data_IF_066115472830
#
_entry.id   IF_066115472830
#
_cell.length_a   1.000
_cell.length_b   1.000
_cell.length_c   1.000
_cell.angle_alpha   90.00
_cell.angle_beta   90.00
_cell.angle_gamma   90.00
#
_symmetry.space_group_name_H-M   'P 1'
#
loop_
_entity.id
_entity.type
_entity.pdbx_description
1 polymer ?
#
# COMPACT_ATOMS: atom_id res chain seq x y z
N UNK A 1 4.73 -17.66 46.20
CA UNK A 1 4.45 -18.17 44.75
C UNK A 1 3.30 -17.48 44.07
N UNK A 2 2.25 -17.11 44.26
CA UNK A 2 1.03 -16.14 43.14
C UNK A 2 1.72 -15.05 43.04
N UNK A 3 2.80 -14.29 42.99
CA UNK A 3 3.22 -12.67 42.82
C UNK A 3 3.91 -13.15 41.25
N UNK A 4 4.31 -14.31 41.50
CA UNK A 4 5.71 -14.60 39.59
C UNK A 4 4.76 -14.92 38.53
N UNK A 5 3.53 -15.69 39.27
CA UNK A 5 2.54 -16.08 37.90
C UNK A 5 2.48 -14.31 37.34
N UNK A 6 1.81 -13.34 38.23
CA UNK A 6 1.52 -12.08 37.38
C UNK A 6 2.03 -11.30 36.74
N UNK A 7 3.42 -11.53 37.08
CA UNK A 7 4.25 -10.53 36.23
C UNK A 7 4.65 -11.40 34.87
N UNK A 8 4.63 -12.43 34.94
CA UNK A 8 4.98 -13.33 33.78
C UNK A 8 3.85 -12.94 32.46
N UNK A 9 2.40 -12.87 33.05
CA UNK A 9 1.69 -12.36 32.46
C UNK A 9 1.62 -10.83 31.90
N UNK A 10 2.24 -9.68 32.27
CA UNK A 10 2.88 -8.47 32.18
C UNK A 10 2.92 -8.63 31.08
N UNK A 11 4.67 -9.41 31.49
CA UNK A 11 5.88 -9.35 30.37
C UNK A 11 5.21 -10.03 28.86
N UNK A 12 4.54 -10.80 28.95
CA UNK A 12 3.90 -11.82 27.43
C UNK A 12 2.74 -10.95 26.69
N UNK A 13 2.44 -9.37 27.69
CA UNK A 13 1.41 -8.55 27.15
C UNK A 13 2.41 -7.32 26.14
N UNK A 14 3.77 -7.26 26.23
CA UNK A 14 3.89 -6.10 25.46
C UNK A 14 4.81 -6.90 23.93
N UNK A 15 4.12 -8.36 23.85
CA UNK A 15 4.21 -8.28 22.32
C UNK A 15 3.68 -7.51 21.11
N UNK A 16 4.19 -7.07 20.47
CA UNK A 16 3.77 -6.28 19.06
C UNK A 16 2.40 -5.13 19.35
N UNK A 17 2.71 -4.06 19.37
CA UNK A 17 2.16 -2.90 19.24
C UNK A 17 1.97 -3.28 17.48
N UNK A 18 1.53 -3.65 16.76
CA UNK A 18 0.88 -3.63 15.70
C UNK A 18 0.72 -1.82 15.17
N UNK A 19 2.15 -1.27 14.52
CA UNK A 19 2.10 -0.03 14.34
C UNK A 19 0.86 0.16 12.61
N UNK A 20 -0.20 0.65 13.32
CA UNK A 20 -0.38 1.22 12.27
C UNK A 20 0.13 1.81 11.21
N UNK A 21 -0.22 2.05 10.14
CA UNK A 21 0.67 3.02 8.54
C UNK A 21 0.00 3.20 7.76
N UNK A 22 0.27 4.45 7.10
CA UNK A 22 -0.45 5.10 6.28
C UNK A 22 0.16 4.42 5.13
N UNK A 23 -1.32 5.52 4.26
CA UNK A 23 -0.74 4.94 2.39
C UNK A 23 -1.10 6.05 1.81
N UNK A 24 -0.42 6.81 1.30
CA UNK A 24 -0.22 8.23 0.62
C UNK A 24 -0.25 7.91 -0.82
N UNK A 25 -1.20 8.16 -2.03
CA UNK A 25 -0.99 7.91 -3.37
C UNK A 25 -1.18 9.63 -3.80
N UNK A 26 -0.06 9.88 -5.08
CA UNK A 26 -0.40 10.63 -5.72
C UNK A 26 -0.27 10.39 -6.82
N UNK A 27 -1.53 11.04 -7.78
CA UNK A 27 -0.97 10.95 -9.28
C UNK A 27 -1.16 11.92 -9.86
N UNK A 28 0.25 12.36 -10.43
CA UNK A 28 0.26 13.21 -12.00
C UNK A 28 0.13 13.15 -12.96
N UNK A 29 -0.89 11.71 -13.74
CA UNK A 29 -1.24 11.36 -14.75
C UNK A 29 -3.01 11.97 -14.48
N UNK A 30 -3.68 11.62 -15.90
CA UNK A 30 -4.69 12.34 -16.21
C UNK A 30 -5.62 10.82 -16.43
N UNK A 31 -4.88 9.60 -15.93
CA UNK A 31 -5.71 8.50 -15.65
C UNK A 31 -6.02 7.83 -14.24
N UNK A 32 -7.28 7.42 -14.01
CA UNK A 32 -7.76 6.70 -12.75
C UNK A 32 -6.97 5.34 -12.37
N UNK A 33 -6.16 5.13 -11.52
CA UNK A 33 -5.89 4.05 -11.36
C UNK A 33 -6.63 2.89 -10.62
N UNK A 34 -6.82 1.59 -11.03
CA UNK A 34 -7.57 0.61 -9.84
C UNK A 34 -5.88 -0.11 -9.05
N UNK A 35 -5.92 -0.14 -7.46
CA UNK A 35 -5.27 -0.75 -6.90
C UNK A 35 -5.86 -1.68 -5.63
N UNK A 36 -5.11 -3.39 -5.41
CA UNK A 36 -5.46 -4.14 -4.65
C UNK A 36 -4.58 -4.17 -3.66
N UNK A 37 -5.29 -3.86 -2.05
CA UNK A 37 -4.50 -3.72 -1.06
C UNK A 37 -5.18 -5.24 -0.14
N UNK A 38 -4.31 -5.11 0.74
CA UNK A 38 -4.90 -6.09 2.50
C UNK A 38 -6.28 -5.33 2.93
N UNK A 39 -6.57 -3.86 2.54
CA UNK A 39 -7.61 -3.34 2.97
C UNK A 39 -8.66 -3.01 1.70
N UNK A 40 -8.61 -4.16 0.73
CA UNK A 40 -9.64 -4.38 -0.31
C UNK A 40 -9.06 -3.66 -1.53
N UNK A 41 -9.96 -2.58 -2.16
CA UNK A 41 -9.76 -2.03 -3.35
C UNK A 41 -9.48 -0.41 -3.48
N UNK A 42 -8.78 0.08 -4.20
CA UNK A 42 -8.62 1.50 -4.40
C UNK A 42 -8.68 2.50 -5.95
N UNK A 43 -9.43 3.23 -5.86
CA UNK A 43 -9.55 3.87 -6.90
C UNK A 43 -8.33 4.76 -6.54
N UNK A 44 -7.39 5.24 -7.50
CA UNK A 44 -6.52 6.41 -7.34
C UNK A 44 -6.89 7.53 -8.79
N UNK A 45 -7.56 8.18 -8.52
CA UNK A 45 -7.95 9.47 -9.67
C UNK A 45 -6.96 10.85 -9.37
N UNK A 46 -7.05 11.37 -10.51
CA UNK A 46 -5.89 12.61 -10.67
C UNK A 46 -5.71 12.95 -9.36
N UNK A 47 -4.39 13.87 -8.61
CA UNK A 47 -4.43 14.58 -7.62
C UNK A 47 -4.03 13.49 -6.12
N UNK A 48 -4.18 13.91 -5.01
CA UNK A 48 -3.62 13.18 -3.67
C UNK A 48 -5.10 12.17 -3.19
N UNK A 49 -4.55 10.86 -2.86
CA UNK A 49 -5.65 10.33 -2.03
C UNK A 49 -4.72 10.01 -0.89
N UNK A 50 -5.01 9.77 0.15
CA UNK A 50 -4.83 9.51 1.66
C UNK A 50 -5.92 8.51 2.60
N UNK A 51 -4.86 7.49 2.67
CA UNK A 51 -5.32 6.30 3.56
C UNK A 51 -4.69 6.25 5.13
N UNK A 52 -5.25 6.67 6.35
CA UNK A 52 -4.36 6.11 7.42
C UNK A 52 -4.49 5.21 7.90
N UNK A 53 -5.11 3.82 7.17
CA UNK A 53 -5.39 2.77 7.65
C UNK A 53 -5.63 1.58 6.62
N UNK A 54 -5.43 0.59 6.51
CA UNK A 54 -6.16 -0.57 5.86
C UNK A 54 -7.78 -0.70 5.75
N UNK A 55 -8.03 -0.13 6.91
CA UNK A 55 -9.74 -0.31 7.45
C UNK A 55 -10.20 0.75 7.21
N UNK A 56 -9.33 1.84 6.52
CA UNK A 56 -10.22 3.15 6.14
C UNK A 56 -10.72 2.73 4.71
N UNK A 57 -10.20 1.98 4.35
CA UNK A 57 -10.92 1.39 2.84
C UNK A 57 -11.96 0.29 3.01
N UNK A 58 -12.70 0.59 1.90
CA UNK A 58 -13.96 0.06 1.79
C UNK A 58 -13.81 -1.17 1.25
N UNK A 59 -14.00 -2.38 2.50
CA UNK A 59 -13.85 -3.86 2.13
C UNK A 59 -14.54 -4.57 3.17
N UNK A 60 -15.75 -5.40 3.04
CA UNK A 60 -16.40 -5.95 3.94
C UNK A 60 -16.43 -7.05 4.06
N UNK A 61 -15.03 -7.74 3.56
CA UNK A 61 -14.84 -9.26 3.26
C UNK A 61 -13.29 -9.01 4.07
N UNK A 62 -12.21 -8.35 4.07
CA UNK A 62 -10.90 -7.72 4.45
C UNK A 62 -11.20 -7.88 6.20
N UNK A 63 -10.12 -9.04 7.00
CA UNK A 63 -9.77 -8.18 8.27
C UNK A 63 -9.36 -7.07 8.25
N UNK A 64 -9.64 -6.44 9.18
CA UNK A 64 -8.94 -5.37 9.51
C UNK A 64 -7.52 -5.37 9.67
N UNK A 65 -6.58 -5.37 8.82
CA UNK A 65 -4.96 -5.50 8.83
C UNK A 65 -4.86 -3.77 9.70
N UNK A 66 -4.13 -3.80 10.72
CA UNK A 66 -3.76 -2.10 10.79
C UNK A 66 -2.51 -1.60 10.18
N UNK A 67 -1.97 -2.55 8.96
CA UNK A 67 -0.99 -2.21 8.50
C UNK A 67 -0.96 -2.57 7.20
N UNK A 68 -0.96 -1.62 5.78
CA UNK A 68 -0.47 -1.77 4.74
C UNK A 68 0.87 -2.73 4.67
N UNK A 69 0.75 -3.86 3.81
CA UNK A 69 2.11 -4.86 4.01
C UNK A 69 2.27 -4.81 2.44
N UNK A 70 1.44 -4.39 1.56
CA UNK A 70 1.72 -3.80 0.13
C UNK A 70 0.51 -3.64 -0.90
N UNK A 71 0.62 -3.48 -2.23
CA UNK A 71 -0.36 -3.49 -2.61
C UNK A 71 0.23 -4.11 -4.38
N UNK A 72 -1.16 -4.05 -5.25
CA UNK A 72 -0.88 -4.70 -6.41
C UNK A 72 -1.36 -4.11 -7.13
N UNK A 73 -1.02 -3.20 -8.24
CA UNK A 73 -1.37 -2.39 -9.48
C UNK A 73 -2.01 -2.94 -10.67
N UNK A 74 -2.85 -2.94 -10.74
CA UNK A 74 -3.46 -3.31 -12.33
C UNK A 74 -3.05 -2.04 -13.16
N UNK A 75 -2.06 -2.34 -13.86
CA UNK A 75 -1.33 -1.72 -15.01
C UNK A 75 -2.35 -1.54 -16.54
N UNK A 76 -3.50 -1.15 -16.53
CA UNK A 76 -3.94 -1.84 -16.72
C UNK A 76 -4.25 -3.34 -17.67
N UNK A 77 -5.46 -4.36 -18.18
CA UNK A 77 -5.57 -5.41 -17.95
C UNK A 77 -4.06 -6.56 -18.63
N UNK A 78 -3.49 -5.83 -19.23
CA UNK A 78 -2.26 -6.47 -19.59
C UNK A 78 -0.86 -7.14 -18.19
N UNK A 79 -1.39 -6.23 -17.38
CA UNK A 79 -0.19 -6.55 -16.47
C UNK A 79 -0.32 -6.22 -14.79
N UNK A 80 -0.13 -6.98 -14.14
CA UNK A 80 -0.14 -6.33 -12.29
C UNK A 80 1.22 -6.38 -11.87
N UNK A 81 1.91 -5.26 -11.15
CA UNK A 81 3.05 -5.41 -9.90
C UNK A 81 2.57 -5.62 -9.18
N UNK A 82 3.14 -6.29 -8.00
CA UNK A 82 3.11 -5.98 -6.79
C UNK A 82 4.18 -5.40 -6.00
N UNK A 83 3.45 -4.70 -5.02
CA UNK A 83 5.02 -3.78 -4.48
C UNK A 83 4.35 -4.39 -2.57
N UNK A 84 5.36 -4.21 -2.12
CA UNK A 84 5.69 -4.97 -0.95
C UNK A 84 6.39 -3.91 0.37
N UNK A 85 6.19 -3.67 1.42
CA UNK A 85 6.53 -3.08 2.70
C UNK A 85 7.69 -4.20 3.01
N UNK A 86 8.63 -3.65 3.48
CA UNK A 86 9.80 -4.40 4.21
C UNK A 86 10.72 -5.40 2.94
N UNK A 87 10.60 -5.56 1.52
CA UNK A 87 11.56 -6.38 1.00
C UNK A 87 12.41 -5.48 -0.59
N UNK A 88 13.39 -5.89 -0.48
CA UNK A 88 14.31 -4.64 -1.27
C UNK A 88 13.84 -4.69 -2.95
N UNK A 89 12.46 -4.91 -3.11
CA UNK A 89 12.16 -5.22 -4.15
C UNK A 89 12.45 -4.11 -5.37
N UNK A 90 11.70 -4.44 -6.52
CA UNK A 90 12.09 -2.45 -7.35
C UNK A 90 11.32 -1.29 -6.67
N UNK A 91 11.30 -0.51 -6.04
CA UNK A 91 10.64 0.85 -5.89
C UNK A 91 9.81 1.42 -6.95
N UNK A 92 9.77 0.92 -8.21
CA UNK A 92 8.75 1.53 -9.46
C UNK A 92 9.02 0.45 -10.42
N UNK A 93 7.79 0.77 -11.13
CA UNK A 93 7.55 0.30 -12.38
C UNK A 93 6.72 1.28 -13.38
N UNK A 94 7.04 0.68 -14.69
CA UNK A 94 6.47 1.49 -16.00
C UNK A 94 5.52 0.36 -16.62
N UNK A 95 4.35 1.39 -17.31
CA UNK A 95 3.33 0.46 -18.08
C UNK A 95 4.21 0.32 -18.90
N UNK A 96 5.09 1.03 -19.71
CA UNK A 96 5.72 0.54 -20.99
C UNK A 96 6.69 -0.85 -20.69
N UNK A 97 6.74 -1.22 -19.61
CA UNK A 97 7.60 -2.49 -19.81
C UNK A 97 6.63 -3.41 -20.40
N UNK A 98 4.79 -3.43 -19.80
CA UNK A 98 3.85 -4.42 -20.28
C UNK A 98 3.58 -3.94 -21.59
N UNK A 99 4.18 -2.66 -22.37
CA UNK A 99 3.17 -2.61 -23.74
C UNK A 99 2.04 -1.39 -23.38
N UNK A 100 1.74 -0.81 -22.56
CA UNK A 100 0.45 -0.42 -21.85
C UNK A 100 0.81 1.06 -22.00
N UNK A 101 -0.28 1.92 -22.68
CA UNK A 101 0.01 3.61 -23.12
C UNK A 101 -1.56 3.98 -23.04
N UNK A 102 -1.98 4.14 -22.02
CA UNK A 102 -3.33 4.18 -21.63
C UNK A 102 -3.47 5.78 -22.78
N UNK A 103 -4.95 5.56 -23.13
CA UNK A 103 -5.34 7.03 -24.14
C UNK A 103 -5.80 8.28 -23.09
N UNK A 104 -6.24 7.90 -21.85
CA UNK A 104 -6.10 8.84 -20.93
C UNK A 104 -4.90 9.70 -20.02
N UNK A 105 -3.88 9.11 -20.72
CA UNK A 105 -2.41 9.55 -20.40
C UNK A 105 -1.87 9.90 -21.79
N UNK A 106 -2.51 10.27 -22.75
CA UNK A 106 -2.12 11.14 -23.92
C UNK A 106 -1.68 9.91 -24.84
N UNK A 107 -1.67 8.66 -24.78
CA UNK A 107 -1.41 7.23 -25.49
C UNK A 107 0.32 7.17 -24.47
N UNK A 108 0.55 7.84 -23.46
CA UNK A 108 2.04 7.58 -23.39
C UNK A 108 2.11 6.90 -21.80
N UNK A 109 3.05 6.21 -22.03
CA UNK A 109 3.69 5.03 -20.65
C UNK A 109 3.26 5.99 -19.33
N UNK A 110 3.00 5.55 -18.25
CA UNK A 110 3.34 5.81 -17.02
C UNK A 110 4.46 5.29 -15.85
N UNK A 111 4.46 5.55 -15.01
CA UNK A 111 5.82 5.02 -14.02
C UNK A 111 4.57 5.49 -12.66
N UNK A 112 4.71 4.35 -12.14
CA UNK A 112 4.58 4.50 -10.57
C UNK A 112 5.36 4.30 -9.84
N UNK A 113 6.16 4.79 -8.84
CA UNK A 113 7.43 4.50 -8.18
C UNK A 113 6.47 4.76 -6.53
N UNK A 114 7.06 3.78 -5.37
CA UNK A 114 6.45 4.20 -4.04
C UNK A 114 8.05 3.94 -3.19
N UNK A 115 8.13 4.70 -1.95
CA UNK A 115 8.78 4.65 -1.05
C UNK A 115 7.93 4.27 0.11
N UNK A 116 8.69 3.41 0.69
CA UNK A 116 8.48 3.01 2.22
C UNK A 116 9.34 3.88 3.05
N UNK A 117 8.53 4.24 4.49
CA UNK A 117 9.17 4.89 5.06
C UNK A 117 9.79 4.15 6.06
N UNK A 118 10.63 4.34 7.19
CA UNK A 118 11.50 4.07 8.37
C UNK A 118 11.02 3.04 9.86
N UNK A 119 11.06 2.44 9.68
CA UNK A 119 10.25 1.84 11.36
C UNK A 119 10.69 3.11 12.07
N UNK A 120 9.07 2.93 12.87
CA UNK A 120 8.50 2.21 13.58
C UNK A 120 7.62 1.78 12.51
N UNK A 121 6.99 2.89 11.68
CA UNK A 121 5.70 2.70 10.97
C UNK A 121 5.33 2.71 9.97
N UNK A 122 6.92 3.13 9.31
CA UNK A 122 6.77 2.17 7.42
C UNK A 122 5.67 2.59 6.63
N UNK A 123 5.22 4.20 6.91
CA UNK A 123 4.39 4.62 5.73
C UNK A 123 4.59 4.49 4.34
N UNK A 124 3.75 4.29 3.81
CA UNK A 124 3.89 4.23 2.07
C UNK A 124 3.52 5.31 1.06
N UNK A 125 4.49 6.25 0.78
CA UNK A 125 3.63 7.24 -0.52
C UNK A 125 4.37 6.52 -1.94
N UNK A 126 2.95 6.25 -2.60
CA UNK A 126 3.03 6.23 -4.11
C UNK A 126 2.70 7.52 -5.18
N UNK A 127 3.87 7.33 -6.24
CA UNK A 127 3.75 8.35 -7.21
C UNK A 127 3.34 7.89 -8.14
N UNK A 128 2.44 8.05 -9.32
CA UNK A 128 2.41 7.89 -10.58
C UNK A 128 2.44 9.01 -11.25
N UNK A 129 2.96 8.85 -12.23
CA UNK A 129 3.60 9.67 -13.38
C UNK A 129 4.04 9.76 -14.58
#
# INVERSE_FOLDING_TARGET
MKKILIAASLLLGIGTAASANSCTYINLTNCTYALSTQGGFVNVPPGNTFYASPANISNPGAPPSGTFSGAKIDLFPATTVGMYVGTGGPLSASSATAGVFPACNNSQAFTVSWNVGAAPNYDIVMLFF
#
